data_IF_441577714718
#
_entry.id   IF_441577714718
#
_cell.length_a   1.000
_cell.length_b   1.000
_cell.length_c   1.000
_cell.angle_alpha   90.00
_cell.angle_beta   90.00
_cell.angle_gamma   90.00
#
_symmetry.space_group_name_H-M   'P 1'
#
loop_
_entity.id
_entity.type
_entity.pdbx_description
1 polymer ?
#
# COMPACT_ATOMS: atom_id res chain seq x y z
N UNK A 1 21.64 26.67 -7.03
CA UNK A 1 20.00 26.23 -7.33
C UNK A 1 19.99 25.02 -6.10
N UNK A 2 20.36 24.24 -6.25
CA UNK A 2 20.54 23.29 -5.22
C UNK A 2 19.66 23.45 -3.91
N UNK A 3 20.23 24.76 -3.22
CA UNK A 3 20.02 25.40 -1.89
C UNK A 3 18.10 25.90 -1.98
N UNK A 4 18.13 26.30 -3.30
CA UNK A 4 16.94 26.78 -3.57
C UNK A 4 15.92 25.89 -3.94
N UNK A 5 16.05 24.61 -4.31
CA UNK A 5 15.03 23.86 -4.52
C UNK A 5 14.93 22.89 -2.82
N UNK A 6 15.97 23.34 -2.41
CA UNK A 6 15.60 22.41 -0.98
C UNK A 6 14.89 23.47 -0.27
N UNK A 7 15.04 24.85 -0.17
CA UNK A 7 14.49 25.37 0.45
C UNK A 7 12.54 25.10 0.12
N UNK A 8 12.59 25.07 -1.32
CA UNK A 8 10.82 25.09 -1.67
C UNK A 8 10.44 23.86 -1.20
N UNK A 9 11.43 22.71 -1.04
CA UNK A 9 10.83 21.21 -0.42
C UNK A 9 10.62 21.65 0.89
N UNK A 10 11.41 22.40 1.39
CA UNK A 10 11.42 22.11 2.92
C UNK A 10 9.90 22.89 3.59
N UNK A 11 9.93 24.06 2.64
CA UNK A 11 8.47 25.03 2.61
C UNK A 11 7.12 24.12 2.29
N UNK A 12 7.75 23.52 1.05
CA UNK A 12 6.04 22.99 0.89
C UNK A 12 6.14 21.48 2.13
N UNK A 13 6.93 20.71 2.40
CA UNK A 13 7.06 19.84 3.81
C UNK A 13 6.12 20.82 5.06
N UNK A 14 7.28 21.71 5.60
CA UNK A 14 6.40 22.43 6.20
C UNK A 14 5.25 22.66 6.50
N UNK A 15 4.28 23.32 5.55
CA UNK A 15 3.21 23.19 5.37
C UNK A 15 2.11 22.09 5.27
N UNK A 16 2.20 20.69 5.69
CA UNK A 16 1.95 19.47 5.59
C UNK A 16 1.34 19.20 4.47
N UNK A 17 1.91 19.25 2.95
CA UNK A 17 1.45 19.42 1.75
C UNK A 17 2.10 17.55 1.88
N UNK A 18 1.45 16.46 1.11
CA UNK A 18 2.11 14.99 0.94
C UNK A 18 1.81 14.67 -0.29
N UNK A 19 2.44 13.92 -1.06
CA UNK A 19 1.88 13.36 -2.19
C UNK A 19 1.15 12.26 -2.10
N UNK A 20 0.08 12.27 -2.55
CA UNK A 20 -0.51 10.78 -2.49
C UNK A 20 -0.90 10.20 -3.53
N UNK A 21 -0.26 8.91 -3.26
CA UNK A 21 -0.02 7.68 -3.82
C UNK A 21 -1.15 6.44 -3.71
N UNK A 22 -1.89 6.11 -5.29
CA UNK A 22 -3.13 4.69 -5.10
C UNK A 22 -2.05 3.73 -5.28
N UNK A 23 -2.40 2.76 -4.27
CA UNK A 23 -1.95 1.54 -3.86
C UNK A 23 -3.15 0.58 -4.44
N UNK A 24 -3.00 -0.20 -6.08
CA UNK A 24 -3.56 -0.87 -6.47
C UNK A 24 -3.55 -2.43 -5.40
N UNK A 25 -4.33 -3.94 -5.73
CA UNK A 25 -4.42 -4.66 -5.16
C UNK A 25 -3.09 -5.25 -5.53
N UNK A 26 -2.42 -5.99 -4.57
CA UNK A 26 -1.11 -6.43 -4.42
C UNK A 26 -1.08 -7.38 -3.51
N UNK A 27 0.24 -8.59 -3.61
CA UNK A 27 0.68 -9.60 -2.82
C UNK A 27 1.59 -9.03 -2.23
N UNK A 28 2.09 -9.37 -1.11
CA UNK A 28 3.76 -9.45 -0.80
C UNK A 28 3.62 -11.30 -0.34
N UNK A 29 4.35 -11.78 -1.16
CA UNK A 29 4.74 -12.98 -0.80
C UNK A 29 5.92 -13.59 0.09
N UNK A 30 5.30 -14.73 1.18
CA UNK A 30 6.30 -15.36 1.71
C UNK A 30 7.55 -15.93 0.96
N UNK A 31 8.72 -16.50 1.43
CA UNK A 31 9.59 -17.36 0.51
C UNK A 31 9.04 -18.65 0.69
N UNK A 32 8.69 -19.48 1.27
CA UNK A 32 7.71 -20.82 1.05
C UNK A 32 7.24 -20.46 0.09
N UNK A 33 5.82 -19.53 -0.15
CA UNK A 33 4.66 -19.53 -1.05
C UNK A 33 4.93 -19.07 -2.08
N UNK A 34 6.49 -18.43 -2.18
CA UNK A 34 6.89 -18.36 -3.71
C UNK A 34 7.22 -19.39 -4.00
N UNK A 35 7.89 -20.34 -3.81
CA UNK A 35 8.24 -21.08 -3.84
C UNK A 35 6.96 -22.24 -4.24
N UNK A 36 5.97 -22.54 -4.02
CA UNK A 36 4.91 -23.11 -4.28
C UNK A 36 4.43 -22.43 -5.54
N UNK A 37 4.42 -21.27 -5.69
CA UNK A 37 3.89 -20.41 -6.55
C UNK A 37 4.31 -20.69 -8.28
N UNK A 38 6.03 -20.44 -8.03
CA UNK A 38 6.92 -20.29 -8.85
C UNK A 38 7.57 -21.66 -9.15
N UNK A 39 8.01 -22.04 -8.25
CA UNK A 39 8.96 -23.60 -8.28
C UNK A 39 10.45 -23.19 -7.34
N UNK A 40 10.63 -24.44 -6.82
CA UNK A 40 11.93 -24.26 -6.04
C UNK A 40 13.00 -23.47 -6.70
N UNK A 41 13.43 -22.65 -6.20
CA UNK A 41 14.87 -21.79 -6.33
C UNK A 41 14.17 -20.58 -7.01
N UNK A 42 13.27 -20.01 -7.01
CA UNK A 42 12.06 -18.92 -7.63
C UNK A 42 12.48 -18.10 -7.14
N UNK A 43 12.91 -16.42 -7.62
CA UNK A 43 13.11 -15.45 -6.98
C UNK A 43 12.02 -14.41 -7.34
N UNK A 44 12.02 -13.30 -7.01
CA UNK A 44 11.15 -11.96 -7.63
C UNK A 44 12.27 -11.23 -8.37
N UNK A 45 11.89 -10.76 -9.92
CA UNK A 45 12.26 -10.27 -10.84
C UNK A 45 12.18 -8.56 -10.61
N UNK A 46 12.89 -7.90 -10.27
CA UNK A 46 12.49 -6.40 -9.44
C UNK A 46 12.46 -5.57 -11.69
N UNK A 47 10.75 -5.06 -11.49
CA UNK A 47 10.85 -4.95 -12.37
C UNK A 47 11.00 -2.94 -12.06
N UNK A 48 10.52 -2.45 -11.19
CA UNK A 48 10.51 -0.97 -11.09
C UNK A 48 10.56 -1.20 -9.94
N UNK A 49 11.28 0.01 -9.05
CA UNK A 49 11.05 0.62 -7.49
C UNK A 49 9.95 1.34 -7.49
N UNK A 50 9.61 1.55 -6.52
CA UNK A 50 8.41 1.91 -5.66
C UNK A 50 9.15 3.05 -4.93
N UNK A 51 8.24 3.94 -4.30
CA UNK A 51 8.45 5.03 -4.02
C UNK A 51 9.06 4.89 -2.38
N UNK A 52 8.37 3.83 -1.79
CA UNK A 52 9.53 3.23 -0.03
C UNK A 52 10.83 2.73 -0.56
N UNK A 53 11.90 3.16 -0.52
CA UNK A 53 13.06 2.49 -0.66
C UNK A 53 12.85 0.87 0.20
N UNK A 54 13.49 0.55 -1.16
CA UNK A 54 13.76 -1.46 -1.03
C UNK A 54 12.60 -2.05 -1.42
N UNK A 55 11.12 -1.56 -1.77
CA UNK A 55 10.33 -1.69 -2.30
C UNK A 55 10.07 -2.14 -3.60
N UNK A 56 9.71 -2.53 -4.96
CA UNK A 56 9.55 -3.07 -5.74
C UNK A 56 8.41 -3.24 -6.35
N UNK A 57 7.92 -2.93 -7.78
CA UNK A 57 6.87 -4.25 -8.25
C UNK A 57 7.97 -5.01 -9.26
N UNK A 58 7.41 -6.40 -9.10
CA UNK A 58 8.17 -7.77 -9.62
C UNK A 58 7.44 -7.62 -10.81
N UNK A 59 8.35 -8.54 -11.92
CA UNK A 59 8.00 -8.57 -13.40
C UNK A 59 6.57 -9.96 -13.03
N UNK A 60 6.82 -11.06 -11.78
CA UNK A 60 6.46 -12.20 -11.85
C UNK A 60 4.77 -11.69 -11.41
N UNK A 61 3.68 -12.29 -11.76
CA UNK A 61 1.85 -12.09 -11.55
C UNK A 61 1.32 -13.84 -11.29
N UNK A 62 0.69 -13.16 -10.29
CA UNK A 62 -0.59 -14.50 -9.73
C UNK A 62 -1.63 -13.94 -10.13
N UNK A 63 -2.38 -15.05 -9.67
CA UNK A 63 -4.38 -15.01 -9.95
C UNK A 63 -4.67 -15.40 -8.35
N UNK A 64 -5.68 -14.18 -8.12
CA UNK A 64 -6.50 -14.41 -6.89
C UNK A 64 -7.91 -15.21 -7.49
N UNK A 65 -8.44 -15.99 -6.29
CA UNK A 65 -9.57 -16.34 -6.26
C UNK A 65 -10.46 -16.83 -5.33
N UNK A 66 -11.37 -15.71 -5.66
CA UNK A 66 -12.13 -15.79 -4.03
C UNK A 66 -13.39 -16.78 -4.40
N UNK A 67 -15.06 -16.76 -3.84
CA UNK A 67 -15.82 -17.18 -3.99
C UNK A 67 -16.75 -16.96 -5.31
N UNK A 68 -16.56 -15.77 -5.76
CA UNK A 68 -17.53 -15.56 -6.27
C UNK A 68 -16.95 -15.31 -7.85
N UNK A 69 -15.41 -14.98 -7.84
CA UNK A 69 -14.74 -14.30 -8.80
C UNK A 69 -13.42 -14.56 -9.03
N UNK A 70 -12.53 -13.95 -10.14
CA UNK A 70 -11.43 -14.47 -9.80
C UNK A 70 -10.94 -12.52 -10.42
N UNK A 71 -9.46 -11.95 -9.90
CA UNK A 71 -8.36 -11.50 -10.40
C UNK A 71 -7.37 -12.29 -10.75
N UNK A 72 -7.29 -11.50 -11.85
CA UNK A 72 -6.03 -11.67 -12.80
C UNK A 72 -4.84 -10.79 -13.00
N UNK A 73 -3.66 -11.40 -13.10
CA UNK A 73 -2.17 -10.75 -13.26
C UNK A 73 -1.70 -9.85 -12.09
N UNK A 74 -2.31 -10.02 -10.88
CA UNK A 74 -2.21 -9.20 -9.54
C UNK A 74 -0.62 -8.96 -9.41
N UNK A 75 -0.31 -7.74 -9.12
CA UNK A 75 0.94 -7.71 -9.25
C UNK A 75 1.82 -7.74 -7.90
N UNK A 76 3.02 -8.50 -7.79
CA UNK A 76 3.81 -9.21 -6.60
C UNK A 76 4.47 -7.68 -5.98
N UNK A 77 4.33 -7.21 -5.17
CA UNK A 77 5.88 -6.58 -4.52
C UNK A 77 6.93 -7.01 -3.30
N UNK A 78 7.38 -6.97 -3.90
CA UNK A 78 9.00 -7.38 -3.53
C UNK A 78 9.48 -6.32 -2.38
N UNK A 79 10.32 -6.83 -1.78
CA UNK A 79 11.16 -8.27 -1.68
C UNK A 79 10.23 -9.14 -0.99
N UNK A 80 10.06 -10.43 -0.49
CA UNK A 80 9.49 -10.99 -0.29
C UNK A 80 9.54 -11.04 1.54
N UNK A 81 8.22 -11.25 2.16
CA UNK A 81 7.83 -10.98 3.20
C UNK A 81 8.29 -12.31 4.18
N UNK A 82 7.94 -12.24 5.99
CA UNK A 82 7.91 -13.69 6.54
C UNK A 82 6.71 -14.04 6.41
N UNK A 83 5.53 -13.42 6.11
CA UNK A 83 4.44 -14.22 5.92
C UNK A 83 3.22 -13.43 4.80
N UNK A 84 2.82 -14.35 3.64
CA UNK A 84 1.91 -13.88 2.49
C UNK A 84 1.20 -12.93 3.18
N UNK A 85 0.80 -11.75 2.09
CA UNK A 85 -0.75 -10.97 2.32
C UNK A 85 -1.01 -10.39 1.37
N UNK A 86 -2.51 -10.01 1.18
CA UNK A 86 -3.26 -10.03 0.07
C UNK A 86 -3.60 -8.67 0.40
N UNK A 87 -3.36 -7.34 -0.59
CA UNK A 87 -4.51 -5.96 -0.27
C UNK A 87 -5.23 -6.10 -1.45
N UNK A 88 -5.94 -5.68 -0.51
CA UNK A 88 -7.32 -5.64 -1.62
C UNK A 88 -8.28 -4.33 -1.63
N UNK A 89 -8.88 -3.38 -2.24
CA UNK A 89 -9.93 -3.04 -1.86
C UNK A 89 -11.29 -3.46 -1.20
N UNK A 90 -12.18 -2.74 -1.14
CA UNK A 90 -13.22 -2.83 -0.61
C UNK A 90 -14.09 -3.40 -1.59
N UNK A 91 -14.12 -2.91 -3.19
CA UNK A 91 -14.90 -3.47 -3.93
C UNK A 91 -14.43 -4.14 -4.84
N UNK A 92 -12.64 -4.46 -4.50
CA UNK A 92 -12.45 -6.17 -4.78
C UNK A 92 -12.62 -7.08 -4.47
N UNK A 93 -13.03 -6.73 -3.07
CA UNK A 93 -13.29 -7.72 -1.86
C UNK A 93 -14.76 -8.71 -2.58
N UNK A 94 -15.79 -7.26 -2.42
CA UNK A 94 -17.08 -7.73 -3.52
C UNK A 94 -17.31 -8.31 -4.46
N UNK A 95 -16.20 -8.14 -5.20
CA UNK A 95 -16.49 -8.93 -6.69
C UNK A 95 -16.06 -10.34 -6.19
N UNK A 96 -14.80 -10.65 -5.21
CA UNK A 96 -14.04 -11.85 -5.05
C UNK A 96 -14.78 -12.68 -4.22
N UNK A 97 -15.95 -12.29 -3.44
CA UNK A 97 -16.66 -12.74 -2.73
C UNK A 97 -15.86 -12.87 -1.26
N UNK A 98 -14.80 -11.80 -0.98
CA UNK A 98 -14.01 -12.06 -0.12
C UNK A 98 -14.57 -11.19 1.45
N UNK A 99 -14.37 -11.78 2.59
CA UNK A 99 -14.35 -10.81 3.68
C UNK A 99 -12.74 -10.54 3.77
N UNK A 100 -12.42 -9.05 4.38
CA UNK A 100 -11.13 -8.83 4.62
C UNK A 100 -11.39 -7.59 5.63
N UNK A 101 -10.71 -7.20 6.77
CA UNK A 101 -10.71 -6.83 7.41
C UNK A 101 -9.96 -5.13 7.25
N UNK A 102 -10.10 -4.05 7.68
CA UNK A 102 -9.56 -2.85 7.60
C UNK A 102 -8.43 -2.94 8.43
N UNK A 103 -6.89 -3.32 8.47
CA UNK A 103 -5.84 -3.22 8.87
C UNK A 103 -4.48 -2.68 8.91
N UNK A 104 -3.72 -2.48 9.47
CA UNK A 104 -2.42 -2.07 8.92
C UNK A 104 -1.78 -2.85 8.61
N UNK A 105 -0.72 -2.73 7.28
CA UNK A 105 -0.37 -3.82 6.64
C UNK A 105 0.89 -4.06 7.32
N UNK A 106 1.20 -5.34 7.61
CA UNK A 106 1.53 -6.38 8.22
C UNK A 106 0.74 -7.32 9.16
N UNK A 107 -0.12 -6.29 9.92
CA UNK A 107 -1.10 -7.47 10.80
C UNK A 107 -2.35 -8.05 9.89
N UNK A 108 -1.84 -9.21 10.01
CA UNK A 108 -2.69 -10.43 9.11
C UNK A 108 -3.40 -11.60 10.01
N UNK A 109 -2.99 -11.58 11.12
CA UNK A 109 -3.64 -12.63 11.89
C UNK A 109 -5.14 -12.54 11.72
N UNK A 110 -6.01 -13.43 11.69
CA UNK A 110 -7.08 -13.75 11.99
C UNK A 110 -8.29 -12.94 10.81
N UNK A 111 -7.33 -12.42 9.92
CA UNK A 111 -7.92 -11.55 8.69
C UNK A 111 -8.54 -12.30 7.35
N UNK A 112 -8.78 -12.30 6.58
CA UNK A 112 -9.86 -12.83 5.18
C UNK A 112 -8.79 -13.99 4.49
N UNK A 113 -9.33 -14.92 4.11
CA UNK A 113 -9.04 -16.05 3.26
C UNK A 113 -9.18 -15.92 1.84
N UNK A 114 -8.00 -16.59 0.84
CA UNK A 114 -8.29 -16.60 -0.21
C UNK A 114 -7.42 -17.13 -1.08
N UNK A 115 -8.04 -17.73 -1.95
CA UNK A 115 -7.13 -19.01 -2.71
C UNK A 115 -5.73 -18.05 -3.50
N UNK A 116 -4.66 -18.25 -3.90
CA UNK A 116 -3.82 -17.58 -4.65
C UNK A 116 -3.26 -18.58 -6.04
N UNK A 117 -3.23 -18.55 -6.86
CA UNK A 117 -2.29 -19.44 -8.47
C UNK A 117 -1.63 -19.05 -8.70
N UNK A 118 -0.24 -19.37 -9.21
CA UNK A 118 1.03 -19.14 -9.50
C UNK A 118 1.07 -20.14 -10.79
N UNK A 119 2.12 -19.96 -11.76
CA UNK A 119 2.48 -20.65 -13.00
C UNK A 119 2.70 -21.76 -12.59
N UNK A 120 2.97 -22.75 -11.19
CA UNK A 120 3.57 -23.46 -11.00
C UNK A 120 2.76 -24.35 -9.68
N UNK A 121 1.95 -23.40 -9.38
CA UNK A 121 1.30 -24.19 -8.04
C UNK A 121 0.28 -23.53 -7.82
N UNK A 122 -0.70 -23.42 -6.63
CA UNK A 122 -1.54 -22.79 -5.95
C UNK A 122 -1.64 -22.75 -4.36
N UNK A 123 -2.07 -21.69 -3.42
CA UNK A 123 -2.22 -21.87 -2.13
C UNK A 123 -3.46 -21.28 -1.70
N UNK A 124 -3.80 -21.97 -0.69
CA UNK A 124 -4.55 -21.96 0.12
C UNK A 124 -4.36 -20.77 1.22
N UNK A 125 -4.54 -19.92 0.94
CA UNK A 125 -4.27 -18.94 2.63
C UNK A 125 -5.83 -18.72 2.98
N UNK A 126 -5.33 -19.36 4.65
CA UNK A 126 -6.30 -18.86 5.37
C UNK A 126 -6.22 -17.90 5.88
N UNK A 127 -5.57 -16.96 6.18
CA UNK A 127 -5.23 -15.70 6.34
C UNK A 127 -4.87 -15.01 5.97
N UNK A 128 -4.54 -13.47 5.67
CA UNK A 128 -3.42 -12.46 4.59
C UNK A 128 -4.33 -11.91 3.88
N UNK A 129 -5.47 -11.76 3.73
CA UNK A 129 -6.25 -10.94 3.08
C UNK A 129 -6.62 -9.57 3.99
N UNK A 130 -6.54 -8.36 3.49
CA UNK A 130 -6.67 -7.26 4.22
C UNK A 130 -7.17 -6.29 3.15
N UNK A 131 -7.89 -5.40 3.70
CA UNK A 131 -8.13 -4.02 3.20
C UNK A 131 -6.84 -3.20 3.90
N UNK A 132 -6.23 -2.46 3.40
CA UNK A 132 -5.31 -1.61 4.04
C UNK A 132 -5.56 -0.32 4.50
N UNK A 133 -5.47 -0.82 5.69
CA UNK A 133 -5.40 1.26 6.31
C UNK A 133 -4.80 2.19 5.96
N UNK A 134 -5.80 3.11 5.41
CA UNK A 134 -5.04 4.30 4.46
C UNK A 134 -4.21 5.25 5.55
N UNK A 135 -2.81 5.23 5.27
CA UNK A 135 -1.63 5.81 6.15
C UNK A 135 -0.59 7.17 5.34
N UNK A 136 -0.06 7.69 6.07
CA UNK A 136 0.92 8.63 5.87
C UNK A 136 2.33 7.82 6.41
N UNK A 137 3.18 7.70 5.48
CA UNK A 137 4.58 7.54 5.51
C UNK A 137 5.38 8.27 6.31
N UNK A 138 6.40 8.76 7.34
CA UNK A 138 6.68 9.61 7.31
C UNK A 138 8.20 9.78 8.10
N UNK A 139 9.49 10.09 7.59
CA UNK A 139 10.75 9.69 8.27
C UNK A 139 10.59 10.92 9.10
N UNK A 140 11.91 10.13 10.27
CA UNK A 140 11.95 11.08 11.54
C UNK A 140 11.97 12.24 11.71
N UNK A 141 12.52 12.95 10.70
CA UNK A 141 12.99 14.54 10.31
C UNK A 141 11.59 15.12 10.04
N UNK A 142 11.40 14.72 9.46
CA UNK A 142 9.56 14.97 8.81
C UNK A 142 8.69 15.11 9.89
N UNK A 143 8.44 13.99 10.69
CA UNK A 143 7.72 13.70 11.69
C UNK A 143 8.16 15.20 12.80
N UNK A 144 9.10 14.96 13.06
CA UNK A 144 9.39 16.38 14.29
C UNK A 144 9.34 17.53 13.56
N UNK A 145 9.57 17.63 12.38
CA UNK A 145 9.12 19.15 11.66
C UNK A 145 7.82 19.48 11.69
N UNK A 146 6.87 18.34 11.71
CA UNK A 146 5.44 18.45 11.58
C UNK A 146 4.68 18.31 12.77
N UNK A 147 5.64 17.83 13.91
CA UNK A 147 4.92 17.71 15.40
C UNK A 147 4.30 16.40 15.31
N UNK A 148 4.42 15.25 14.37
CA UNK A 148 3.74 13.90 13.99
C UNK A 148 4.17 12.54 15.57
N UNK A 149 3.21 12.51 15.51
CA UNK A 149 4.11 11.14 16.25
C UNK A 149 3.48 9.73 15.41
N UNK A 150 4.43 8.28 15.46
CA UNK A 150 4.04 7.02 14.96
C UNK A 150 2.78 6.82 15.79
N UNK A 151 2.06 6.28 14.90
CA UNK A 151 0.35 5.67 15.23
C UNK A 151 -0.53 6.83 15.46
N UNK A 152 0.18 8.12 15.20
CA UNK A 152 -0.79 9.43 15.46
C UNK A 152 -1.94 9.18 14.20
N UNK A 153 -3.24 9.33 14.75
CA UNK A 153 -4.64 9.55 13.75
C UNK A 153 -4.75 11.36 13.46
N UNK A 154 -4.58 11.22 11.95
CA UNK A 154 -5.07 12.95 11.55
C UNK A 154 -6.06 12.47 10.52
N UNK A 155 -6.44 14.37 10.46
CA UNK A 155 -6.93 14.34 8.85
C UNK A 155 -6.56 14.40 7.72
N UNK A 156 -6.71 14.07 6.99
CA UNK A 156 -6.14 14.46 5.16
C UNK A 156 -6.60 15.04 4.09
N UNK A 157 -6.97 16.42 3.67
CA UNK A 157 -7.77 16.78 2.73
C UNK A 157 -6.56 16.46 1.56
N UNK A 158 -7.40 15.35 0.36
CA UNK A 158 -7.32 15.68 -0.77
C UNK A 158 -7.68 16.64 -1.75
N UNK A 159 -6.69 17.52 -2.44
CA UNK A 159 -6.45 18.57 -2.93
C UNK A 159 -6.45 17.95 -4.54
N UNK A 160 -7.81 17.87 -5.20
CA UNK A 160 -8.20 17.01 -6.38
C UNK A 160 -9.67 17.72 -6.74
N UNK A 161 -9.38 17.73 -8.04
CA UNK A 161 -11.26 17.81 -8.81
C UNK A 161 -12.63 17.56 -8.18
N UNK A 162 -12.47 17.09 -6.80
CA UNK A 162 -13.15 16.16 -6.09
C UNK A 162 -12.73 15.95 -4.79
N UNK A 163 -12.44 17.34 -3.58
CA UNK A 163 -12.07 17.22 -2.90
C UNK A 163 -13.02 16.82 -1.56
N UNK A 164 -11.99 15.29 -0.87
CA UNK A 164 -12.72 15.10 0.32
C UNK A 164 -10.98 14.85 1.61
N UNK A 165 -12.16 15.38 2.61
CA UNK A 165 -11.12 14.77 3.80
C UNK A 165 -11.35 13.46 4.26
N UNK A 166 -9.85 13.05 4.08
CA UNK A 166 -9.89 11.54 4.82
C UNK A 166 -9.75 11.64 6.48
N UNK A 167 -10.64 10.95 7.14
CA UNK A 167 -10.36 11.24 8.68
C UNK A 167 -9.75 9.75 9.15
N UNK A 168 -9.18 10.03 10.40
CA UNK A 168 -8.51 8.94 11.07
C UNK A 168 -7.47 8.20 9.87
N UNK A 169 -6.92 8.64 9.39
CA UNK A 169 -5.17 8.38 8.69
C UNK A 169 -3.93 8.33 9.52
N UNK A 170 -3.67 7.01 9.07
CA UNK A 170 -2.56 6.23 10.34
C UNK A 170 -1.11 7.34 10.25
N UNK A 171 -1.07 7.96 11.01
CA UNK A 171 1.10 7.91 10.74
C UNK A 171 1.88 6.71 11.20
N UNK A 172 2.78 6.94 10.34
CA UNK A 172 3.46 6.04 10.21
C UNK A 172 5.02 5.94 10.24
N UNK A 173 6.09 6.24 11.08
CA UNK A 173 6.78 6.92 11.66
C UNK A 173 7.99 5.69 11.48
N UNK A 174 9.21 5.87 10.35
CA UNK A 174 10.25 5.22 10.20
C UNK A 174 11.22 5.62 9.55
N UNK A 175 12.54 5.07 9.48
CA UNK A 175 14.47 5.79 8.73
C UNK A 175 14.06 6.01 7.47
N UNK A 176 13.08 4.28 7.27
CA UNK A 176 13.27 4.36 5.64
C UNK A 176 12.27 4.13 5.19
N UNK A 177 11.64 5.63 5.35
CA UNK A 177 10.36 5.54 4.59
C UNK A 177 10.52 7.07 4.02
N UNK A 178 10.08 7.35 2.32
CA UNK A 178 9.95 8.37 1.68
C UNK A 178 8.65 9.11 2.04
N UNK A 179 8.05 10.17 2.64
CA UNK A 179 7.43 11.24 2.74
C UNK A 179 6.15 11.01 1.78
N UNK A 180 5.04 9.81 1.95
CA UNK A 180 3.80 9.53 0.66
C UNK A 180 2.71 9.38 1.79
N UNK A 181 1.28 9.90 1.25
CA UNK A 181 0.43 9.08 1.96
C UNK A 181 -0.36 7.98 0.96
N UNK A 182 -0.20 7.44 1.53
CA UNK A 182 -1.17 6.04 0.34
C UNK A 182 -2.78 5.42 1.03
N UNK A 183 -3.19 5.39 -0.49
CA UNK A 183 -5.06 5.13 -0.34
C UNK A 183 -5.08 4.27 -0.81
N UNK A 184 -6.10 3.15 -0.94
CA UNK A 184 -6.87 2.33 -1.80
C UNK A 184 -7.23 2.99 -3.06
N UNK A 185 -7.73 2.11 -4.19
CA UNK A 185 -8.40 2.41 -5.33
C UNK A 185 -10.30 2.67 -5.17
N UNK A 186 -10.48 2.55 -4.08
CA UNK A 186 -11.81 2.85 -3.98
C UNK A 186 -11.60 4.30 -3.20
N UNK A 187 -10.81 4.62 -2.64
CA UNK A 187 -10.66 5.92 -2.10
C UNK A 187 -10.19 6.90 -2.62
N UNK A 188 -9.15 6.25 -3.57
CA UNK A 188 -8.62 7.37 -5.08
C UNK A 188 -10.25 7.62 -5.75
N UNK A 189 -10.70 6.86 -6.11
CA UNK A 189 -11.89 6.99 -6.84
C UNK A 189 -13.05 7.89 -6.26
N UNK A 190 -13.14 7.75 -5.08
CA UNK A 190 -13.99 8.86 -4.00
C UNK A 190 -13.11 10.13 -4.04
N UNK A 191 -11.92 10.39 -3.89
CA UNK A 191 -11.75 11.64 -4.13
C UNK A 191 -11.16 11.98 -5.33
N UNK A 192 -11.07 11.37 -6.50
CA UNK A 192 -10.97 11.94 -8.03
C UNK A 192 -9.52 11.92 -8.13
N UNK A 193 -8.55 10.82 -7.46
CA UNK A 193 -7.38 11.19 -7.68
C UNK A 193 -6.75 10.52 -8.55
N UNK A 194 -6.09 11.41 -9.63
CA UNK A 194 -5.48 11.02 -10.94
C UNK A 194 -4.36 11.61 -11.14
N UNK A 195 -3.19 11.04 -11.57
CA UNK A 195 -1.82 11.48 -11.80
C UNK A 195 -1.51 12.15 -10.04
N UNK A 196 -0.22 12.86 -10.59
CA UNK A 196 0.19 13.74 -8.96
C UNK A 196 -0.84 14.37 -8.59
N UNK A 197 -1.32 14.40 -6.97
CA UNK A 197 -2.20 14.66 -6.02
C UNK A 197 -1.65 15.26 -5.09
N UNK A 198 -1.71 16.24 -4.69
CA UNK A 198 -1.41 16.74 -3.31
C UNK A 198 -2.57 16.41 -1.98
N UNK A 199 -2.33 16.16 -0.66
CA UNK A 199 -2.50 16.05 0.37
C UNK A 199 -2.75 16.91 1.58
N UNK A 200 -3.41 17.38 1.90
CA UNK A 200 -3.23 18.56 3.21
C UNK A 200 -3.31 18.16 4.54
N UNK A 201 -1.97 18.13 5.57
CA UNK A 201 -2.72 17.11 6.82
C UNK A 201 -3.28 17.81 7.68
N UNK A 202 -3.90 17.61 8.44
CA UNK A 202 -4.96 18.81 9.51
C UNK A 202 -4.74 17.56 10.31
N UNK A 203 -4.17 18.45 11.47
CA UNK A 203 -3.84 17.67 13.09
C UNK A 203 -5.44 17.74 13.74
#
# INVERSE_FOLDING_TARGET
>A
MQNLMDQIVGAITRSGLVEVEVSARHIHLSERDMQILFGDGASLTPKRDLSQPGQYLSEERVNLIGTKGRKEHVAILGPVRSSTQVELSKSDCVELGVTAPLRESGDVKGSGSIIVEGPCGTINLTEGVIIAQNHVHVPPETAQMLELKDKQRVCVEIMSERPIIFKNVLIRVHKNFTFRMHIDFDEANAAAVNGFTLGKIIK
#
